data_IF_127173263859
#
_entry.id   IF_127173263859
#
_cell.length_a   1.000
_cell.length_b   1.000
_cell.length_c   1.000
_cell.angle_alpha   90.00
_cell.angle_beta   90.00
_cell.angle_gamma   90.00
#
_symmetry.space_group_name_H-M   'P 1'
#
loop_
_entity.id
_entity.type
_entity.pdbx_description
1 polymer ?
#
# COMPACT_ATOMS: atom_id res chain seq x y z
N UNK A 1 -7.54 19.69 -42.69
CA UNK A 1 -7.87 18.39 -41.76
C UNK A 1 -7.85 18.85 -40.12
N UNK A 2 -9.28 18.56 -39.33
CA UNK A 2 -8.72 18.41 -37.86
C UNK A 2 -8.03 17.57 -37.23
N UNK A 3 -7.56 17.78 -36.07
CA UNK A 3 -6.88 16.68 -35.40
C UNK A 3 -7.36 15.64 -35.11
N UNK A 4 -9.11 15.78 -34.68
CA UNK A 4 -10.02 14.90 -34.28
C UNK A 4 -10.41 14.03 -35.54
N UNK A 5 -10.46 14.49 -37.10
CA UNK A 5 -10.73 13.62 -38.15
C UNK A 5 -9.61 12.74 -38.44
N UNK A 6 -8.51 13.16 -38.28
CA UNK A 6 -7.33 11.99 -38.27
C UNK A 6 -6.92 11.30 -37.16
N UNK A 7 -6.97 11.92 -36.10
CA UNK A 7 -7.57 10.85 -35.28
C UNK A 7 -8.50 9.51 -34.83
N UNK A 8 -9.44 9.93 -35.74
CA UNK A 8 -10.66 8.73 -35.81
C UNK A 8 -10.12 8.26 -37.11
N UNK A 9 -9.69 8.34 -38.35
CA UNK A 9 -9.03 7.86 -39.45
C UNK A 9 -7.99 6.67 -38.70
N UNK A 10 -7.29 7.20 -38.14
CA UNK A 10 -5.95 6.58 -37.62
C UNK A 10 -6.82 5.21 -36.29
N UNK A 11 -7.59 5.58 -35.56
CA UNK A 11 -8.16 4.37 -35.00
C UNK A 11 -9.27 3.78 -35.61
N UNK A 12 -9.69 4.16 -36.64
CA UNK A 12 -10.74 3.31 -37.89
C UNK A 12 -9.60 1.77 -37.80
N UNK A 13 -8.51 2.37 -38.56
CA UNK A 13 -6.95 2.00 -38.73
C UNK A 13 -6.60 0.79 -37.77
N UNK A 14 -6.32 0.90 -36.35
CA UNK A 14 -6.17 0.42 -35.38
C UNK A 14 -7.19 -0.81 -34.91
N UNK A 15 -8.17 -0.11 -34.90
CA UNK A 15 -9.39 -0.90 -35.00
C UNK A 15 -9.80 -2.32 -35.52
N UNK A 16 -9.21 -2.14 -36.59
CA UNK A 16 -8.99 -3.60 -37.94
C UNK A 16 -7.82 -4.01 -37.17
N UNK A 17 -7.26 -4.19 -36.78
CA UNK A 17 -5.39 -4.59 -36.63
C UNK A 17 -5.28 -5.18 -35.59
N UNK A 18 -6.37 -4.87 -34.35
CA UNK A 18 -6.25 -4.67 -33.24
C UNK A 18 -7.54 -5.92 -32.38
N UNK A 19 -7.23 -6.57 -30.91
CA UNK A 19 -8.76 -7.22 -30.77
C UNK A 19 -9.35 -6.05 -29.66
N UNK A 20 -10.71 -6.10 -30.28
CA UNK A 20 -11.09 -5.10 -29.71
C UNK A 20 -11.25 -4.98 -28.14
N UNK A 21 -10.89 -5.57 -27.76
CA UNK A 21 -10.79 -5.02 -26.07
C UNK A 21 -9.16 -4.78 -25.56
N UNK A 22 -8.48 -5.12 -26.75
CA UNK A 22 -7.28 -4.20 -26.34
C UNK A 22 -7.87 -2.55 -27.40
N UNK A 23 -8.22 -2.57 -28.16
CA UNK A 23 -8.42 -1.55 -28.76
C UNK A 23 -9.46 -0.37 -27.58
N UNK A 24 -10.30 -0.80 -26.85
CA UNK A 24 -11.12 -0.08 -25.69
C UNK A 24 -10.39 0.53 -24.64
N UNK A 25 -9.49 -0.82 -24.51
CA UNK A 25 -8.27 -0.31 -23.48
C UNK A 25 -7.81 0.89 -23.61
N UNK A 26 -6.71 0.56 -24.68
CA UNK A 26 -5.39 1.47 -25.00
C UNK A 26 -5.66 2.65 -25.80
N UNK A 27 -6.71 2.17 -26.54
CA UNK A 27 -6.95 3.56 -27.98
C UNK A 27 -8.27 4.63 -27.74
N UNK A 28 -9.21 4.30 -26.79
CA UNK A 28 -10.18 4.58 -26.87
C UNK A 28 -10.00 6.52 -25.50
N UNK A 29 -9.46 5.75 -24.79
CA UNK A 29 -9.30 6.97 -23.91
C UNK A 29 -8.31 8.22 -24.33
N UNK A 30 -7.45 7.87 -25.49
CA UNK A 30 -6.88 8.48 -26.06
C UNK A 30 -7.57 10.12 -26.89
N UNK A 31 -7.10 11.21 -26.30
CA UNK A 31 -8.02 12.80 -27.06
C UNK A 31 -6.94 13.15 -27.57
N UNK A 32 -7.75 13.54 -29.18
CA UNK A 32 -6.77 14.31 -29.67
C UNK A 32 -6.76 15.76 -29.38
N UNK A 33 -5.67 16.61 -29.37
CA UNK A 33 -5.85 18.08 -28.75
C UNK A 33 -5.43 18.84 -29.90
N UNK A 34 -4.56 18.96 -30.74
CA UNK A 34 -4.03 19.27 -31.98
C UNK A 34 -3.33 18.86 -33.27
N UNK A 35 -3.36 19.77 -33.85
CA UNK A 35 -2.61 19.28 -35.22
C UNK A 35 -2.18 20.20 -35.77
N UNK A 36 -0.59 20.75 -35.91
CA UNK A 36 0.24 21.35 -36.70
C UNK A 36 1.25 20.90 -37.65
N UNK A 37 1.90 21.30 -38.40
CA UNK A 37 2.59 20.60 -39.65
C UNK A 37 3.11 19.17 -39.72
N UNK A 38 1.90 18.88 -39.81
CA UNK A 38 2.11 16.76 -39.61
C UNK A 38 2.54 16.93 -38.13
N UNK A 39 2.57 17.21 -37.20
CA UNK A 39 2.40 16.80 -35.77
C UNK A 39 1.24 16.15 -35.40
N UNK A 40 0.56 15.56 -34.76
CA UNK A 40 -0.57 14.99 -34.12
C UNK A 40 -0.39 15.29 -32.37
N UNK A 41 -1.11 15.68 -31.71
CA UNK A 41 -0.68 16.42 -30.48
C UNK A 41 -1.78 15.28 -29.61
N UNK A 42 -1.90 14.29 -29.19
CA UNK A 42 -3.06 13.25 -28.23
C UNK A 42 -2.71 13.51 -26.96
N UNK A 43 -3.60 13.47 -26.27
CA UNK A 43 -3.61 13.40 -24.49
C UNK A 43 -4.48 12.10 -24.31
N UNK A 44 -2.81 11.66 -23.33
CA UNK A 44 -3.28 10.23 -22.73
C UNK A 44 -3.24 10.27 -21.28
N UNK A 45 -4.19 9.52 -20.59
CA UNK A 45 -4.66 9.34 -19.37
C UNK A 45 -3.10 9.63 -18.29
N UNK A 46 -1.87 9.04 -18.92
CA UNK A 46 -0.72 8.82 -17.69
C UNK A 46 0.80 8.60 -18.54
N UNK A 47 1.99 8.71 -17.76
CA UNK A 47 3.06 8.31 -18.30
C UNK A 47 3.08 6.75 -18.92
N UNK A 48 2.42 5.76 -17.95
CA UNK A 48 2.35 4.26 -18.40
C UNK A 48 1.84 3.98 -19.33
N UNK A 49 0.65 4.86 -19.79
CA UNK A 49 0.03 4.77 -20.65
C UNK A 49 0.48 5.04 -22.58
N UNK A 50 1.25 6.66 -22.58
CA UNK A 50 2.62 6.46 -23.30
C UNK A 50 3.77 5.57 -23.63
N UNK A 51 3.78 5.04 -22.24
CA UNK A 51 5.08 4.13 -22.38
C UNK A 51 4.70 2.70 -22.96
N UNK A 52 3.08 2.07 -22.35
CA UNK A 52 3.07 1.08 -22.93
C UNK A 52 2.42 0.90 -24.59
N UNK A 53 2.24 1.98 -25.17
CA UNK A 53 1.56 2.44 -26.75
C UNK A 53 2.96 2.45 -27.58
N UNK A 54 3.88 3.57 -27.02
CA UNK A 54 5.62 2.64 -27.55
C UNK A 54 5.97 1.90 -27.78
N UNK A 55 5.81 0.71 -26.44
CA UNK A 55 6.72 -0.38 -26.73
C UNK A 55 5.76 -1.71 -27.50
N UNK A 56 4.58 -1.22 -27.51
CA UNK A 56 3.54 -2.82 -27.98
C UNK A 56 2.78 -1.91 -29.60
N UNK A 57 2.45 -0.80 -29.56
CA UNK A 57 1.78 -0.02 -30.99
C UNK A 57 2.64 0.73 -31.49
N UNK A 58 3.76 1.18 -31.24
CA UNK A 58 4.22 2.11 -31.71
C UNK A 58 4.68 2.28 -33.35
N UNK A 59 4.53 0.71 -33.63
CA UNK A 59 4.90 0.17 -35.49
C UNK A 59 3.15 0.42 -36.12
N UNK A 60 2.48 0.19 -35.20
CA UNK A 60 0.77 0.16 -35.99
C UNK A 60 0.35 1.65 -35.75
N UNK A 61 0.57 2.95 -34.60
CA UNK A 61 0.20 3.52 -34.56
C UNK A 61 1.37 4.70 -35.63
N UNK A 62 2.83 4.13 -36.25
CA UNK A 62 3.18 5.08 -37.36
C UNK A 62 2.76 4.79 -38.47
N UNK A 63 2.33 3.33 -38.84
CA UNK A 63 1.84 2.90 -40.17
C UNK A 63 0.42 3.70 -40.48
N UNK A 64 -0.50 3.38 -39.28
CA UNK A 64 -1.67 4.57 -39.32
C UNK A 64 -1.59 6.13 -40.02
N UNK A 65 -0.59 6.83 -38.77
CA UNK A 65 -0.39 7.98 -39.25
C UNK A 65 0.87 8.64 -40.38
N UNK A 66 1.39 7.01 -40.76
CA UNK A 66 2.20 7.60 -42.01
C UNK A 66 0.97 7.68 -43.51
N UNK A 67 -0.22 6.89 -43.40
CA UNK A 67 -1.45 6.89 -44.28
C UNK A 67 -2.18 8.09 -44.10
N UNK A 68 -2.88 8.74 -43.01
CA UNK A 68 -3.51 9.88 -43.05
C UNK A 68 -2.43 10.65 -43.36
N UNK A 69 -1.20 11.11 -42.78
CA UNK A 69 -0.19 12.68 -42.55
C UNK A 69 1.06 12.37 -43.74
N UNK A 70 0.99 11.56 -44.21
CA UNK A 70 2.85 11.46 -44.91
C UNK A 70 4.14 10.70 -44.59
N UNK A 71 5.14 10.40 -44.72
CA UNK A 71 6.03 10.31 -44.01
C UNK A 71 6.65 10.44 -43.12
N UNK A 72 6.46 12.01 -42.98
CA UNK A 72 7.33 13.18 -41.85
C UNK A 72 6.19 13.60 -41.03
N UNK A 73 4.95 12.37 -40.70
CA UNK A 73 4.00 12.41 -39.10
C UNK A 73 4.87 12.22 -38.28
N UNK A 74 4.32 13.29 -37.47
CA UNK A 74 5.17 12.62 -35.89
C UNK A 74 3.48 12.69 -34.96
N UNK A 75 4.39 11.75 -34.10
CA UNK A 75 2.89 11.91 -32.95
C UNK A 75 3.82 12.73 -31.15
N UNK A 76 3.14 13.22 -30.84
CA UNK A 76 3.96 13.68 -29.31
C UNK A 76 2.42 13.64 -28.23
N UNK A 77 2.78 13.16 -27.66
CA UNK A 77 1.93 12.39 -26.27
C UNK A 77 1.86 13.74 -25.56
N UNK A 78 0.55 14.25 -24.57
CA UNK A 78 0.70 14.94 -23.72
C UNK A 78 -0.28 14.44 -22.22
N UNK A 79 0.27 14.69 -21.38
CA UNK A 79 0.09 13.85 -20.28
C UNK A 79 -0.12 14.92 -19.32
N UNK A 80 -1.74 14.45 -18.93
CA UNK A 80 -2.55 15.78 -18.27
C UNK A 80 -2.86 15.27 -16.43
N UNK A 81 -2.21 15.90 -15.43
CA UNK A 81 -2.25 15.67 -14.59
C UNK A 81 -3.44 16.17 -13.58
N UNK A 82 -4.48 15.67 -13.42
CA UNK A 82 -5.46 16.54 -13.05
C UNK A 82 -5.11 16.43 -11.01
N UNK A 83 -5.19 17.58 -10.41
CA UNK A 83 -4.50 17.87 -9.28
C UNK A 83 -6.22 17.97 -8.86
N UNK A 84 -6.34 17.15 -7.98
CA UNK A 84 -7.42 17.90 -7.18
C UNK A 84 -8.06 18.70 -6.17
N UNK A 85 -6.90 19.27 -6.32
CA UNK A 85 -7.19 20.66 -4.95
C UNK A 85 -6.75 22.36 -6.45
N UNK A 86 -7.84 22.92 -6.27
CA UNK A 86 -8.35 23.97 -7.28
C UNK A 86 -7.20 25.13 -6.96
N UNK A 87 -6.29 24.71 -7.93
CA UNK A 87 -5.17 25.58 -8.45
C UNK A 87 -4.91 25.04 -9.62
N UNK A 88 -5.17 25.95 -10.98
CA UNK A 88 -4.58 25.45 -13.05
C UNK A 88 -3.19 25.89 -12.23
N UNK A 89 -2.33 25.30 -11.83
CA UNK A 89 -1.21 24.62 -13.04
C UNK A 89 -1.07 23.30 -13.34
N UNK A 90 -1.32 23.56 -14.90
CA UNK A 90 -1.78 22.64 -15.56
C UNK A 90 -0.09 22.53 -16.44
N UNK A 91 0.89 21.68 -16.05
CA UNK A 91 2.65 21.00 -16.41
C UNK A 91 2.32 19.88 -17.51
N UNK A 92 2.06 20.37 -18.99
CA UNK A 92 2.08 19.40 -20.20
C UNK A 92 3.47 19.65 -20.20
N UNK A 93 3.92 17.96 -20.69
CA UNK A 93 4.84 17.40 -20.65
C UNK A 93 5.55 17.00 -22.16
N UNK A 94 5.56 17.63 -23.08
CA UNK A 94 6.14 17.07 -24.49
C UNK A 94 7.34 16.46 -24.47
N UNK A 95 6.59 15.10 -24.79
CA UNK A 95 7.42 13.82 -25.71
C UNK A 95 7.21 13.79 -26.87
N UNK A 96 8.29 13.64 -27.45
CA UNK A 96 8.55 13.53 -29.02
C UNK A 96 8.54 12.09 -29.21
N UNK A 97 7.80 11.32 -29.81
CA UNK A 97 8.01 10.02 -30.56
C UNK A 97 9.05 10.04 -31.20
N UNK A 98 10.68 9.73 -30.92
CA UNK A 98 11.75 9.31 -31.17
C UNK A 98 12.26 8.73 -30.00
N UNK A 99 11.70 7.21 -30.41
CA UNK A 99 12.74 6.37 -29.18
C UNK A 99 13.68 5.41 -30.14
N UNK A 100 15.12 6.03 -30.25
CA UNK A 100 16.06 5.52 -31.09
C UNK A 100 16.85 4.86 -29.98
N UNK A 101 16.68 3.08 -29.79
CA UNK A 101 17.76 2.25 -29.11
C UNK A 101 18.95 2.85 -29.32
N UNK A 102 19.91 3.66 -28.74
CA UNK A 102 21.63 3.75 -28.59
C UNK A 102 22.36 2.46 -28.24
N UNK A 103 22.20 1.42 -29.39
CA UNK A 103 23.16 0.44 -29.74
C UNK A 103 24.34 0.87 -29.31
N UNK A 104 25.07 0.84 -28.35
CA UNK A 104 26.55 1.03 -28.25
C UNK A 104 27.51 -0.50 -28.73
N UNK A 105 27.81 0.21 -29.69
CA UNK A 105 28.93 -1.10 -30.33
C UNK A 105 29.88 -0.81 -29.79
N UNK A 106 30.03 -2.09 -29.01
CA UNK A 106 31.81 -2.18 -28.02
C UNK A 106 32.21 -3.67 -29.39
N UNK A 107 33.43 -2.78 -29.57
CA UNK A 107 34.07 -4.03 -30.43
C UNK A 107 34.43 -5.51 -29.97
N UNK A 108 34.14 -6.53 -30.17
CA UNK A 108 34.57 -8.07 -30.09
C UNK A 108 36.06 -7.99 -30.00
N UNK A 109 36.90 -8.24 -28.80
CA UNK A 109 37.90 -8.60 -28.84
C UNK A 109 37.31 -9.93 -27.65
N UNK A 110 38.49 -11.45 -28.20
CA UNK A 110 37.87 -13.19 -27.70
C UNK A 110 38.78 -12.76 -26.65
N UNK A 111 37.70 -13.67 -25.52
CA UNK A 111 38.44 -14.74 -24.61
C UNK A 111 37.15 -15.84 -23.71
N UNK A 112 36.82 -16.78 -23.72
CA UNK A 112 35.97 -17.30 -23.10
C UNK A 112 36.12 -17.17 -21.90
N UNK A 113 34.76 -17.09 -21.07
CA UNK A 113 34.81 -17.23 -19.23
C UNK A 113 33.00 -17.46 -19.07
N UNK A 114 33.04 -18.85 -19.23
CA UNK A 114 31.77 -19.38 -18.72
C UNK A 114 31.69 -19.21 -17.06
N UNK A 115 30.55 -18.62 -16.86
CA UNK A 115 30.24 -18.37 -15.15
C UNK A 115 29.91 -17.21 -14.85
N UNK A 116 28.39 -16.96 -15.66
CA UNK A 116 27.48 -16.06 -14.74
C UNK A 116 26.59 -15.68 -15.45
N UNK A 117 25.81 -16.59 -16.61
CA UNK A 117 24.09 -16.10 -16.86
C UNK A 117 23.66 -15.47 -15.25
N UNK A 118 23.47 -14.01 -15.14
CA UNK A 118 22.45 -13.73 -14.41
C UNK A 118 21.24 -13.38 -15.42
N UNK A 119 20.46 -14.64 -15.85
CA UNK A 119 19.03 -14.69 -16.22
C UNK A 119 18.08 -13.35 -15.24
N UNK A 120 18.54 -12.53 -16.25
CA UNK A 120 17.34 -11.47 -16.58
C UNK A 120 16.29 -12.16 -16.33
N UNK A 121 15.23 -11.57 -15.25
CA UNK A 121 13.66 -12.22 -16.14
C UNK A 121 13.52 -11.55 -17.15
N UNK A 122 13.28 -11.90 -18.35
CA UNK A 122 12.75 -10.74 -19.56
C UNK A 122 11.32 -9.95 -19.26
N UNK A 123 10.52 -10.06 -17.88
CA UNK A 123 9.50 -9.47 -17.26
C UNK A 123 9.92 -8.31 -16.62
N UNK A 124 11.03 -8.10 -16.08
CA UNK A 124 11.93 -6.63 -15.58
C UNK A 124 12.02 -5.68 -17.09
N UNK A 125 11.44 -4.85 -16.70
CA UNK A 125 11.54 -3.36 -17.94
C UNK A 125 12.33 -2.38 -16.76
N UNK A 126 13.53 -2.39 -17.46
CA UNK A 126 14.71 -1.54 -16.81
C UNK A 126 14.16 0.21 -17.09
N UNK A 127 13.06 0.98 -16.32
CA UNK A 127 13.30 1.92 -16.51
C UNK A 127 11.77 2.71 -15.93
N UNK A 128 11.61 1.44 -15.12
CA UNK A 128 10.02 2.41 -14.49
C UNK A 128 10.32 2.49 -12.54
N UNK A 129 11.24 3.31 -13.01
CA UNK A 129 11.60 4.05 -11.45
C UNK A 129 10.91 5.08 -11.04
N UNK A 130 10.16 4.77 -10.34
CA UNK A 130 8.69 6.06 -9.58
C UNK A 130 7.27 5.41 -9.95
N UNK A 131 7.21 4.39 -10.14
CA UNK A 131 5.03 4.57 -9.84
C UNK A 131 5.12 5.50 -8.77
N UNK A 132 4.24 6.56 -8.93
CA UNK A 132 4.04 7.53 -7.69
C UNK A 132 2.39 6.61 -6.78
N UNK A 133 2.87 5.24 -6.41
CA UNK A 133 1.39 4.50 -5.80
C UNK A 133 1.68 5.26 -4.61
N UNK A 134 0.28 5.43 -4.30
CA UNK A 134 -0.40 6.01 -2.93
C UNK A 134 -0.34 4.58 -1.68
N UNK A 135 0.77 5.11 -1.19
CA UNK A 135 1.14 4.37 -0.18
C UNK A 135 0.62 3.76 0.78
N UNK A 136 -1.35 4.53 0.43
CA UNK A 136 -2.23 4.37 2.03
C UNK A 136 -2.09 4.32 3.56
N UNK A 137 -0.59 4.96 4.31
CA UNK A 137 -0.31 4.59 5.25
C UNK A 137 -1.05 6.62 6.16
N UNK A 138 -1.56 5.75 7.33
CA UNK A 138 -2.12 6.68 8.35
C UNK A 138 -0.96 7.05 8.74
N UNK A 139 -0.57 8.66 8.53
CA UNK A 139 0.59 9.55 9.31
C UNK A 139 0.38 9.86 10.42
N UNK A 140 -0.65 9.64 11.43
CA UNK A 140 -0.87 9.87 12.77
C UNK A 140 0.14 8.67 13.23
N UNK A 141 0.19 7.65 12.35
CA UNK A 141 0.68 6.53 13.16
C UNK A 141 2.42 6.11 12.67
N UNK A 142 2.98 6.96 13.45
CA UNK A 142 4.84 6.80 13.77
C UNK A 142 5.27 6.58 14.92
N UNK A 143 6.60 6.14 15.00
CA UNK A 143 7.23 5.57 15.87
C UNK A 143 7.18 6.51 17.15
N UNK A 144 7.07 7.80 16.89
CA UNK A 144 6.93 9.01 17.93
C UNK A 144 5.89 8.58 18.82
N UNK A 145 4.78 8.44 18.47
CA UNK A 145 3.40 8.09 18.86
C UNK A 145 3.72 6.63 19.48
N UNK A 146 3.73 5.58 18.69
CA UNK A 146 4.00 4.59 19.37
C UNK A 146 4.97 4.23 20.42
N UNK A 147 4.48 4.07 22.04
CA UNK A 147 5.35 4.32 22.76
C UNK A 147 6.04 3.07 23.32
N UNK A 148 7.11 2.79 24.18
CA UNK A 148 7.84 1.66 24.22
C UNK A 148 7.50 1.40 25.50
N UNK A 149 7.62 -0.22 25.71
CA UNK A 149 7.10 -0.68 26.85
C UNK A 149 7.66 -2.00 26.70
N UNK A 150 7.82 -2.51 27.58
CA UNK A 150 8.63 -4.38 28.20
C UNK A 150 7.03 -5.22 26.96
N UNK A 151 5.76 -4.94 26.72
CA UNK A 151 5.01 -5.59 26.21
C UNK A 151 5.21 -5.71 24.76
N UNK A 152 5.82 -4.56 24.27
CA UNK A 152 6.04 -4.59 22.72
C UNK A 152 7.40 -3.80 22.37
N UNK A 153 8.39 -4.08 23.09
CA UNK A 153 9.74 -3.40 23.31
C UNK A 153 10.25 -4.69 21.92
N UNK A 154 10.28 -5.96 22.03
CA UNK A 154 10.14 -6.50 20.15
C UNK A 154 9.90 -6.23 19.43
N UNK A 155 8.85 -6.24 19.22
CA UNK A 155 7.75 -5.76 17.73
C UNK A 155 8.68 -4.27 17.05
N UNK A 156 8.32 -3.37 18.23
CA UNK A 156 8.70 -2.07 18.25
C UNK A 156 10.55 -1.70 17.71
N UNK A 157 11.19 -2.77 18.09
CA UNK A 157 12.63 -2.85 17.63
C UNK A 157 12.88 -3.67 16.26
N UNK A 158 12.08 -4.42 16.24
CA UNK A 158 12.44 -5.33 15.19
C UNK A 158 11.56 -4.60 13.96
N UNK A 159 10.66 -3.37 14.43
CA UNK A 159 9.69 -2.91 13.19
C UNK A 159 11.08 -1.61 12.80
N UNK A 160 11.19 -1.22 13.80
CA UNK A 160 12.38 -0.05 13.18
C UNK A 160 14.04 -0.09 12.87
N UNK A 161 14.24 -1.61 12.95
CA UNK A 161 15.43 -2.07 12.12
C UNK A 161 15.25 -2.89 10.70
N UNK A 162 13.27 -3.10 10.80
CA UNK A 162 12.67 -3.39 8.89
C UNK A 162 12.91 -1.90 8.39
N UNK A 163 12.61 -1.19 9.09
CA UNK A 163 12.33 0.47 8.43
C UNK A 163 13.60 1.18 8.30
N UNK A 164 14.39 0.63 8.80
CA UNK A 164 16.44 1.17 8.59
C UNK A 164 16.72 0.34 7.42
N UNK A 165 16.57 -1.00 7.13
CA UNK A 165 16.87 -1.49 6.29
C UNK A 165 16.03 -2.87 5.54
N UNK A 166 15.21 -2.35 4.69
CA UNK A 166 13.76 -2.79 4.53
C UNK A 166 14.57 -4.14 3.56
N UNK A 167 14.27 -5.03 3.58
CA UNK A 167 14.41 -6.72 2.85
C UNK A 167 16.25 -6.90 2.90
N UNK A 168 16.63 -5.77 4.11
CA UNK A 168 18.34 -6.48 4.22
C UNK A 168 18.41 -6.73 5.79
N UNK A 169 17.19 -6.94 6.31
CA UNK A 169 17.03 -8.17 7.68
C UNK A 169 16.51 -9.28 7.84
N UNK A 170 17.15 -10.00 8.66
CA UNK A 170 16.57 -11.27 9.07
C UNK A 170 14.53 -11.47 8.91
N UNK A 171 14.62 -10.45 9.27
CA UNK A 171 12.94 -10.03 9.55
C UNK A 171 12.05 -10.35 8.94
N UNK A 172 12.67 -11.04 7.83
CA UNK A 172 11.37 -11.00 6.55
C UNK A 172 10.63 -11.91 6.10
N UNK A 173 9.99 -12.19 6.34
CA UNK A 173 8.76 -11.25 6.68
C UNK A 173 8.72 -11.09 8.08
N UNK A 174 8.27 -9.50 8.79
CA UNK A 174 7.60 -9.51 9.77
C UNK A 174 6.24 -9.52 9.99
N UNK A 175 6.08 -10.80 11.20
CA UNK A 175 4.67 -10.65 11.12
C UNK A 175 4.63 -10.30 12.62
N UNK A 176 3.72 -9.45 12.72
CA UNK A 176 3.15 -8.65 14.16
C UNK A 176 1.64 -9.35 14.26
N UNK A 177 1.94 -10.32 15.53
CA UNK A 177 0.58 -10.49 16.37
C UNK A 177 0.12 -10.40 17.59
N UNK A 178 -1.05 -10.62 17.79
CA UNK A 178 -1.36 -10.34 19.50
C UNK A 178 -2.79 -9.80 19.81
N UNK A 179 -3.43 -9.43 20.73
CA UNK A 179 -4.72 -9.08 20.64
C UNK A 179 -5.55 -8.06 20.34
N UNK A 180 -6.80 -7.65 19.88
CA UNK A 180 -7.55 -6.31 19.11
C UNK A 180 -6.87 -5.61 19.94
N UNK A 181 -7.11 -4.28 19.11
CA UNK A 181 -6.60 -2.91 20.33
C UNK A 181 -5.39 -2.90 20.55
N UNK A 182 -3.79 -3.54 20.23
CA UNK A 182 -2.43 -3.53 21.19
C UNK A 182 -1.95 -2.94 20.12
N UNK A 183 -2.36 -2.24 18.81
CA UNK A 183 -1.25 -0.98 18.44
C UNK A 183 -0.42 -1.50 17.16
N UNK A 184 -1.31 -3.26 16.30
CA UNK A 184 -0.45 -3.65 15.49
C UNK A 184 -0.98 -2.61 14.18
N UNK A 185 -1.71 -2.15 13.80
CA UNK A 185 -1.90 -1.30 12.37
C UNK A 185 -1.21 -0.01 12.88
N UNK A 186 -0.87 0.39 14.17
CA UNK A 186 -0.01 1.84 14.47
C UNK A 186 1.66 1.54 14.14
N UNK A 187 1.82 -0.03 15.02
CA UNK A 187 3.48 -0.48 14.47
C UNK A 187 3.84 -0.45 12.99
N UNK A 188 2.78 -1.26 12.22
CA UNK A 188 2.58 -1.32 10.36
C UNK A 188 2.72 -0.12 9.98
N UNK A 189 1.95 0.79 10.10
CA UNK A 189 2.01 2.03 9.55
C UNK A 189 3.20 2.75 9.93
N UNK A 190 3.59 2.67 11.28
CA UNK A 190 5.03 3.57 11.58
C UNK A 190 6.52 2.55 10.84
N UNK A 191 6.50 1.81 10.68
CA UNK A 191 7.09 1.27 9.37
C UNK A 191 7.71 1.82 8.43
N UNK A 192 6.15 1.92 7.74
CA UNK A 192 5.69 1.91 5.98
C UNK A 192 6.33 3.51 6.23
N UNK A 193 5.95 4.76 6.89
CA UNK A 193 6.06 5.89 6.96
C UNK A 193 7.48 6.57 7.31
N UNK A 194 8.23 5.31 8.45
CA UNK A 194 9.96 5.70 8.52
C UNK A 194 10.82 5.05 7.50
N UNK A 195 10.19 4.17 6.82
CA UNK A 195 10.72 3.68 5.55
C UNK A 195 10.87 4.59 4.36
N UNK A 196 9.43 5.44 3.92
CA UNK A 196 9.50 5.86 3.37
C UNK A 196 10.05 7.18 2.93
N UNK A 197 10.21 8.11 4.44
CA UNK A 197 10.84 9.01 4.73
C UNK A 197 12.59 9.13 4.77
N UNK A 198 13.63 7.33 5.13
CA UNK A 198 14.45 7.15 4.97
C UNK A 198 14.67 6.90 3.58
N UNK A 199 13.70 5.90 2.48
CA UNK A 199 13.92 5.76 1.28
C UNK A 199 13.00 6.33 -0.01
N UNK A 200 12.84 7.78 0.06
CA UNK A 200 11.81 7.74 -1.00
C UNK A 200 11.33 7.51 -2.52
N UNK A 201 12.62 7.28 -2.83
CA UNK A 201 12.53 6.23 -3.65
C UNK A 201 11.83 4.93 -3.96
N UNK A 202 11.76 4.10 -2.63
CA UNK A 202 10.98 3.05 -2.36
C UNK A 202 9.77 2.89 -2.67
N UNK A 203 9.14 2.08 -3.03
CA UNK A 203 7.82 1.69 -3.11
C UNK A 203 7.01 0.82 -1.97
N UNK A 204 6.28 2.00 -1.22
CA UNK A 204 5.66 1.46 -0.08
C UNK A 204 4.33 1.15 0.08
N UNK A 205 3.49 0.30 0.07
CA UNK A 205 2.31 0.29 -0.23
C UNK A 205 1.15 -0.88 1.40
N UNK A 206 0.52 0.15 2.03
CA UNK A 206 -0.52 -0.51 3.13
C UNK A 206 -1.55 -0.90 2.58
N UNK A 207 -2.18 -1.98 3.36
CA UNK A 207 -3.34 -2.54 3.06
C UNK A 207 -4.00 -3.36 3.74
N UNK A 208 -5.71 -3.52 4.04
CA UNK A 208 -5.76 -4.64 4.39
C UNK A 208 -5.96 -5.86 3.93
N UNK A 209 -5.86 -6.81 4.24
CA UNK A 209 -6.42 -8.32 3.72
C UNK A 209 -7.73 -8.61 3.43
N UNK A 210 -8.47 -7.37 3.79
CA UNK A 210 -9.76 -7.52 3.64
C UNK A 210 -10.01 -7.10 1.92
N UNK A 211 -9.33 -5.67 1.69
CA UNK A 211 -9.00 -4.81 0.79
C UNK A 211 -8.37 -5.71 -0.40
N UNK A 212 -6.97 -6.16 0.01
CA UNK A 212 -6.45 -6.82 -1.30
C UNK A 212 -7.69 -7.91 -1.57
N UNK A 213 -8.03 -8.84 -0.86
CA UNK A 213 -9.15 -9.77 -1.43
C UNK A 213 -10.15 -8.94 -2.17
N UNK A 214 -10.77 -8.16 -1.79
CA UNK A 214 -11.43 -7.63 -2.93
C UNK A 214 -10.97 -7.08 -4.09
N UNK A 215 -10.00 -6.61 -4.36
CA UNK A 215 -9.08 -5.80 -5.11
C UNK A 215 -8.75 -7.34 -6.36
N UNK A 216 -8.28 -8.53 -5.79
CA UNK A 216 -8.15 -9.57 -6.11
C UNK A 216 -9.12 -10.35 -7.07
N UNK A 217 -10.40 -10.36 -6.25
CA UNK A 217 -11.88 -10.58 -6.85
C UNK A 217 -12.29 -9.66 -7.79
N UNK A 218 -12.17 -8.37 -7.57
CA UNK A 218 -12.33 -7.48 -8.85
C UNK A 218 -11.55 -8.06 -9.73
N UNK A 219 -10.31 -8.40 -9.58
CA UNK A 219 -9.53 -8.35 -11.32
C UNK A 219 -9.70 -9.55 -11.84
N UNK A 220 -10.45 -10.88 -11.27
CA UNK A 220 -10.77 -11.97 -11.41
C UNK A 220 -11.78 -11.53 -12.37
N UNK A 221 -13.15 -10.70 -11.59
CA UNK A 221 -14.35 -10.64 -12.53
C UNK A 221 -14.00 -9.69 -14.06
N UNK A 222 -12.79 -9.04 -14.48
CA UNK A 222 -12.74 -8.38 -15.13
C UNK A 222 -11.61 -9.02 -15.79
N UNK A 223 -10.99 -9.93 -15.39
CA UNK A 223 -9.99 -10.78 -16.05
C UNK A 223 -8.58 -10.40 -16.59
N UNK A 224 -8.33 -9.55 -15.47
CA UNK A 224 -7.32 -8.95 -15.55
C UNK A 224 -6.43 -9.33 -13.85
N UNK A 225 -6.36 -10.39 -14.04
CA UNK A 225 -5.37 -11.50 -12.91
C UNK A 225 -3.93 -10.92 -12.87
N UNK A 226 -3.43 -11.49 -13.93
CA UNK A 226 -1.90 -11.07 -14.31
C UNK A 226 -1.89 -9.56 -14.01
N UNK A 227 -2.54 -8.41 -14.24
CA UNK A 227 -2.03 -7.19 -13.72
C UNK A 227 -2.18 -6.93 -12.39
N UNK A 228 -2.72 -7.80 -11.81
CA UNK A 228 -3.12 -7.77 -10.39
C UNK A 228 -1.64 -7.95 -9.85
N UNK A 229 -1.25 -9.05 -9.89
CA UNK A 229 -0.11 -9.73 -9.69
C UNK A 229 1.23 -8.96 -9.88
N UNK A 230 1.43 -8.49 -11.19
CA UNK A 230 2.30 -7.59 -11.57
C UNK A 230 2.26 -6.55 -10.79
N UNK A 231 1.14 -5.76 -10.50
CA UNK A 231 1.11 -4.38 -10.02
C UNK A 231 1.84 -5.01 -8.31
N UNK A 232 1.48 -6.07 -7.56
CA UNK A 232 1.78 -5.79 -6.27
C UNK A 232 3.48 -6.53 -6.04
N UNK A 233 3.92 -7.03 -7.33
CA UNK A 233 5.40 -7.48 -7.70
C UNK A 233 6.28 -6.26 -7.93
N UNK A 234 5.86 -4.86 -8.24
CA UNK A 234 6.70 -3.69 -7.89
C UNK A 234 6.42 -3.21 -6.78
N UNK A 235 5.82 -3.26 -5.84
CA UNK A 235 6.37 -3.05 -4.67
C UNK A 235 7.38 -3.74 -4.05
N UNK A 236 8.06 -2.77 -2.99
CA UNK A 236 9.06 -2.66 -2.85
C UNK A 236 9.36 -3.11 -0.74
N UNK A 237 7.82 -2.76 -0.68
CA UNK A 237 7.40 -2.88 1.10
C UNK A 237 5.87 -3.25 1.16
N UNK A 238 5.65 -4.14 1.13
CA UNK A 238 3.95 -4.93 1.37
C UNK A 238 4.02 -5.10 2.57
N UNK A 239 3.37 -4.05 2.71
CA UNK A 239 2.11 -3.88 4.45
C UNK A 239 0.92 -4.67 4.12
N UNK A 240 0.68 -5.91 4.75
CA UNK A 240 -0.20 -6.27 4.74
C UNK A 240 -1.34 -6.31 6.27
N UNK A 241 -2.15 -5.63 6.47
CA UNK A 241 -2.75 -5.99 8.15
C UNK A 241 -3.81 -6.48 7.72
N UNK A 242 -3.83 -7.50 9.06
CA UNK A 242 -5.21 -8.22 9.29
C UNK A 242 -5.46 -9.54 8.61
N UNK A 243 -4.06 -10.59 8.62
CA UNK A 243 -3.90 -11.78 7.62
C UNK A 243 -5.09 -12.58 7.98
N UNK A 244 -5.56 -12.57 9.08
CA UNK A 244 -6.79 -13.45 9.41
C UNK A 244 -7.69 -13.67 8.67
N UNK A 245 -8.11 -12.65 7.83
CA UNK A 245 -9.42 -12.01 6.94
C UNK A 245 -8.85 -13.17 5.71
N UNK A 246 -7.77 -13.98 5.38
CA UNK A 246 -7.51 -14.72 4.51
C UNK A 246 -7.99 -16.37 4.67
N UNK A 247 -8.47 -16.34 6.07
CA UNK A 247 -9.22 -17.59 6.24
C UNK A 247 -10.51 -18.08 5.38
N UNK A 248 -10.49 -19.29 4.83
CA UNK A 248 -11.53 -19.82 4.09
C UNK A 248 -11.44 -19.27 2.39
N UNK A 249 -10.34 -18.32 2.03
CA UNK A 249 -10.40 -18.00 0.75
C UNK A 249 -9.02 -18.16 0.07
N UNK A 250 -9.28 -19.42 -0.46
CA UNK A 250 -7.99 -20.41 -1.15
C UNK A 250 -7.71 -19.81 -2.32
N UNK A 251 -8.56 -19.05 -3.25
CA UNK A 251 -7.86 -18.30 -4.04
C UNK A 251 -7.12 -17.25 -3.96
N UNK A 252 -7.51 -16.22 -3.11
CA UNK A 252 -6.76 -15.32 -2.38
C UNK A 252 -5.48 -16.05 -2.05
N UNK A 253 -5.79 -16.88 -0.57
CA UNK A 253 -4.17 -17.63 -0.63
C UNK A 253 -3.24 -17.82 -1.40
N UNK A 254 -3.48 -18.41 -2.83
CA UNK A 254 -3.03 -18.90 -3.19
C UNK A 254 -2.30 -17.80 -4.08
N UNK A 255 -2.93 -16.63 -4.74
CA UNK A 255 -2.05 -15.18 -5.45
C UNK A 255 -1.28 -14.84 -4.47
N UNK A 256 -1.51 -14.86 -3.08
CA UNK A 256 -0.68 -14.04 -2.14
C UNK A 256 0.42 -14.76 -1.83
N UNK A 257 0.53 -16.13 -2.11
CA UNK A 257 1.30 -17.13 -1.97
C UNK A 257 2.39 -16.84 -2.85
N UNK A 258 1.99 -16.57 -4.32
CA UNK A 258 2.62 -16.45 -5.18
C UNK A 258 3.35 -14.90 -5.36
N UNK A 259 2.65 -14.14 -4.64
CA UNK A 259 3.21 -12.35 -4.01
C UNK A 259 4.11 -12.36 -3.78
N UNK A 260 4.30 -13.12 -2.48
CA UNK A 260 4.97 -13.12 -1.34
C UNK A 260 6.60 -13.89 -1.55
N UNK A 261 6.48 -15.08 -2.22
CA UNK A 261 7.19 -15.48 -3.36
C UNK A 261 8.17 -14.51 -3.77
N UNK A 262 7.23 -14.04 -4.79
CA UNK A 262 8.35 -12.75 -5.85
C UNK A 262 8.85 -12.07 -5.31
N UNK A 263 8.38 -11.09 -4.01
CA UNK A 263 8.79 -10.01 -3.06
C UNK A 263 9.81 -10.81 -2.01
N UNK A 264 9.94 -12.03 -0.90
CA UNK A 264 11.25 -12.35 -0.97
C UNK A 264 11.83 -12.97 -1.99
N UNK A 265 12.25 -13.49 -2.77
CA UNK A 265 13.18 -13.67 -3.53
C UNK A 265 13.97 -12.55 -4.15
N UNK A 266 13.65 -11.72 -4.47
CA UNK A 266 13.87 -10.11 -4.96
C UNK A 266 14.43 -9.34 -3.69
N UNK A 267 14.30 -9.96 -2.70
CA UNK A 267 14.64 -9.19 -1.74
C UNK A 267 14.17 -8.28 -1.16
N UNK A 268 12.90 -8.56 -1.09
CA UNK A 268 11.47 -6.90 -1.11
C UNK A 268 10.82 -7.38 0.60
N UNK A 269 10.66 -6.30 1.45
CA UNK A 269 10.16 -6.29 2.70
C UNK A 269 8.96 -6.60 2.63
N UNK A 270 8.31 -7.76 3.34
CA UNK A 270 6.71 -8.06 3.82
C UNK A 270 6.67 -8.23 4.84
N UNK A 271 5.37 -6.96 5.49
CA UNK A 271 5.57 -7.09 7.15
C UNK A 271 3.97 -7.40 6.72
N UNK A 272 3.26 -8.00 8.25
CA UNK A 272 2.00 -8.56 8.17
C UNK A 272 1.64 -8.46 9.70
N UNK A 273 0.67 -7.68 10.00
CA UNK A 273 -0.43 -8.25 11.34
C UNK A 273 -1.28 -9.22 11.09
N UNK A 274 -1.68 -9.88 12.38
CA UNK A 274 -2.68 -10.54 12.87
C UNK A 274 -3.63 -10.35 13.53
N UNK A 275 -4.30 -10.67 14.76
CA UNK A 275 -5.02 -10.69 15.77
C UNK A 275 -4.49 -12.17 16.52
N UNK A 276 -4.15 -13.23 15.57
CA UNK A 276 -3.85 -14.82 16.20
C UNK A 276 -2.30 -14.49 15.65
N UNK A 277 -1.83 -14.94 16.82
CA UNK A 277 -0.10 -16.20 16.58
C UNK A 277 -0.46 -17.36 15.34
N UNK A 278 0.33 -17.31 14.62
CA UNK A 278 0.61 -18.20 13.14
C UNK A 278 0.08 -19.69 13.75
N UNK A 279 0.06 -20.61 14.83
CA UNK A 279 -0.42 -21.46 15.13
C UNK A 279 -1.21 -21.84 15.23
N UNK A 280 -2.67 -20.40 15.69
CA UNK A 280 -4.04 -20.68 16.19
C UNK A 280 -4.48 -20.32 14.56
N UNK A 281 -4.34 -19.91 13.65
CA UNK A 281 -5.09 -19.73 12.06
C UNK A 281 -5.77 -20.37 11.45
N UNK A 282 -6.75 -20.50 11.77
CA UNK A 282 -7.27 -21.88 11.18
C UNK A 282 -7.49 -21.28 9.67
N UNK A 283 -7.86 -22.42 9.05
CA UNK A 283 -8.55 -22.42 7.00
C UNK A 283 -7.25 -21.27 6.40
N UNK A 284 -6.19 -21.23 6.96
CA UNK A 284 -4.77 -21.08 6.25
C UNK A 284 -4.46 -22.23 5.21
N UNK A 285 -3.66 -21.87 4.29
CA UNK A 285 -3.43 -23.31 3.68
C UNK A 285 -1.49 -23.13 4.32
N UNK A 286 -1.21 -24.27 4.78
CA UNK A 286 0.32 -25.02 5.34
C UNK A 286 1.50 -24.56 4.92
N UNK A 287 1.14 -24.18 3.30
CA UNK A 287 2.61 -23.68 2.61
C UNK A 287 2.35 -22.03 3.29
N UNK A 288 0.94 -21.38 3.08
CA UNK A 288 1.62 -20.02 3.62
C UNK A 288 1.32 -19.77 5.05
N UNK A 289 1.17 -20.01 6.15
CA UNK A 289 1.49 -20.49 7.11
C UNK A 289 2.78 -20.63 7.74
N UNK A 290 3.50 -21.52 6.65
CA UNK A 290 5.23 -21.70 6.86
C UNK A 290 6.00 -20.47 6.23
N UNK A 291 5.04 -19.52 5.43
CA UNK A 291 5.71 -18.26 5.13
C UNK A 291 5.84 -17.39 6.34
N UNK A 292 4.85 -17.42 6.77
CA UNK A 292 4.45 -16.12 8.06
C UNK A 292 5.70 -16.52 9.01
N UNK A 293 5.51 -17.69 8.97
CA UNK A 293 7.10 -18.29 10.48
C UNK A 293 8.60 -18.08 9.93
N UNK A 294 8.13 -18.08 8.69
CA UNK A 294 10.05 -17.93 8.17
C UNK A 294 11.32 -16.92 8.44
N UNK A 295 10.54 -15.56 8.76
CA UNK A 295 10.95 -14.33 9.43
C UNK A 295 11.15 -14.43 10.69
N UNK A 296 10.27 -12.95 11.20
CA UNK A 296 10.28 -12.77 13.03
C UNK A 296 9.01 -12.95 12.86
N UNK A 297 8.54 -13.38 13.74
CA UNK A 297 7.01 -13.25 14.46
C UNK A 297 7.05 -12.54 15.92
N UNK A 298 6.35 -11.55 16.38
CA UNK A 298 6.57 -10.06 17.32
C UNK A 298 5.42 -10.09 18.26
N UNK A 299 5.13 -10.80 19.16
CA UNK A 299 3.53 -10.76 19.55
C UNK A 299 3.83 -9.56 20.48
N UNK A 300 2.21 -8.67 20.44
CA UNK A 300 2.12 -7.38 21.46
C UNK A 300 1.24 -7.55 22.27
N UNK A 301 1.49 -7.48 23.41
CA UNK A 301 1.08 -7.66 24.41
C UNK A 301 0.36 -6.79 24.90
N UNK A 302 -0.70 -7.05 26.36
CA UNK A 302 -1.27 -5.66 27.01
C UNK A 302 -0.18 -4.93 27.72
N UNK A 303 -0.25 -3.64 27.82
CA UNK A 303 0.48 -2.84 28.08
C UNK A 303 0.38 -2.74 30.05
N UNK A 304 1.76 -2.76 29.96
CA UNK A 304 1.44 -2.85 31.90
C UNK A 304 0.81 -1.43 32.33
N UNK A 305 1.19 -0.90 33.78
CA UNK A 305 0.28 -0.37 34.09
C UNK A 305 1.13 1.72 33.72
N UNK A 306 2.45 1.46 34.25
CA UNK A 306 3.42 2.20 33.51
C UNK A 306 3.35 3.01 31.87
N UNK A 307 3.27 1.61 31.24
CA UNK A 307 2.79 2.45 29.76
C UNK A 307 1.50 2.82 29.31
N UNK A 308 0.85 2.12 30.32
CA UNK A 308 -0.89 2.93 29.86
C UNK A 308 -0.90 4.38 30.27
N UNK A 309 -0.42 4.07 31.57
CA UNK A 309 -0.17 6.11 31.86
C UNK A 309 0.32 6.83 30.97
N UNK A 310 1.41 6.16 30.40
CA UNK A 310 2.31 7.03 29.54
C UNK A 310 1.26 7.31 28.05
N UNK A 311 0.37 6.27 27.84
CA UNK A 311 -0.06 6.17 26.73
C UNK A 311 -1.08 7.66 27.17
N UNK A 312 -1.78 7.20 28.04
CA UNK A 312 -2.94 8.43 28.46
C UNK A 312 -1.89 9.65 28.64
N UNK A 313 -0.90 10.21 28.95
CA UNK A 313 -0.02 11.69 29.60
C UNK A 313 0.05 11.92 27.97
N UNK A 314 0.61 11.28 26.86
CA UNK A 314 1.02 10.92 26.04
C UNK A 314 0.09 11.55 24.53
N UNK A 315 -1.40 11.16 24.80
CA UNK A 315 -2.34 11.35 24.28
C UNK A 315 -3.21 12.92 24.59
N UNK A 316 -2.98 13.39 25.82
CA UNK A 316 -3.71 13.96 26.69
C UNK A 316 -2.79 15.47 26.17
N UNK A 317 -1.81 15.41 26.34
CA UNK A 317 -0.25 16.05 26.03
C UNK A 317 -1.02 16.49 24.14
N UNK A 318 -0.96 15.70 23.00
CA UNK A 318 -1.25 15.90 22.01
C UNK A 318 -2.86 16.74 21.58
N UNK A 319 -3.50 16.24 22.63
CA UNK A 319 -4.44 16.70 22.31
C UNK A 319 -4.77 18.30 22.87
N UNK A 320 -3.87 18.92 23.12
CA UNK A 320 -3.68 19.95 24.12
C UNK A 320 -4.50 19.79 25.26
N UNK A 321 -4.95 18.73 25.97
CA UNK A 321 -5.82 18.58 27.17
C UNK A 321 -4.77 18.78 28.13
N UNK A 322 -5.27 19.68 29.45
CA UNK A 322 -4.55 18.66 31.16
C UNK A 322 -5.77 17.85 31.74
N UNK A 323 -5.40 17.09 32.79
CA UNK A 323 -6.37 16.13 33.76
C UNK A 323 -5.56 16.20 34.47
N UNK A 324 -5.96 16.22 35.83
CA UNK A 324 -5.41 15.56 37.20
C UNK A 324 -5.30 13.95 37.29
N UNK A 325 -3.64 14.35 37.57
CA UNK A 325 -2.87 12.62 37.97
C UNK A 325 -3.64 11.80 38.59
N UNK A 326 -4.64 11.75 39.28
CA UNK A 326 -5.61 10.75 40.05
C UNK A 326 -6.42 10.04 39.34
N UNK A 327 -7.19 11.15 37.96
CA UNK A 327 -7.75 10.62 37.52
C UNK A 327 -7.46 9.81 36.50
N UNK A 328 -6.10 10.16 36.04
CA UNK A 328 -5.12 9.79 35.26
C UNK A 328 -4.92 8.24 35.48
N UNK A 329 -4.49 8.08 36.63
CA UNK A 329 -4.10 6.68 37.55
C UNK A 329 -5.65 5.73 38.03
N UNK A 330 -6.58 6.76 37.81
CA UNK A 330 -8.08 5.60 37.56
C UNK A 330 -8.01 4.95 36.54
N UNK A 331 -8.28 6.16 35.98
CA UNK A 331 -8.24 4.97 34.28
C UNK A 331 -7.47 4.12 33.83
N UNK A 332 -5.80 4.61 34.19
CA UNK A 332 -5.10 3.43 33.70
C UNK A 332 -5.23 2.05 34.64
N UNK A 333 -5.64 2.32 35.92
CA UNK A 333 -5.64 1.36 36.73
C UNK A 333 -6.99 0.19 36.53
N UNK A 334 -8.32 0.67 35.86
CA UNK A 334 -9.02 -0.20 35.75
C UNK A 334 -9.35 -0.08 34.34
N UNK A 335 -8.96 0.03 33.29
CA UNK A 335 -8.88 -0.29 31.93
C UNK A 335 -8.02 -1.21 31.29
N UNK A 336 -7.73 -2.26 31.77
CA UNK A 336 -6.67 -3.09 31.42
C UNK A 336 -6.61 -3.83 30.07
N UNK A 337 -7.41 -4.02 29.12
CA UNK A 337 -8.02 -4.76 28.40
C UNK A 337 -6.89 -4.53 26.92
N UNK A 338 -6.80 -3.20 26.60
CA UNK A 338 -6.53 -2.94 25.12
C UNK A 338 -6.46 -1.22 25.27
N UNK A 339 -5.47 -0.70 24.71
CA UNK A 339 -5.43 0.61 24.10
C UNK A 339 -6.39 1.56 22.94
N UNK A 340 -7.27 0.53 22.59
CA UNK A 340 -8.25 1.06 22.13
C UNK A 340 -9.58 1.76 22.83
N UNK A 341 -9.50 0.42 23.84
CA UNK A 341 -10.66 1.46 24.96
C UNK A 341 -9.88 2.08 25.84
N UNK A 342 -8.77 2.21 26.29
CA UNK A 342 -8.32 3.25 26.90
C UNK A 342 -7.83 4.56 26.33
N UNK A 343 -7.93 4.64 24.97
CA UNK A 343 -7.79 5.92 24.04
C UNK A 343 -9.47 5.86 24.18
N UNK A 344 -10.49 5.43 24.23
CA UNK A 344 -11.63 5.49 23.66
C UNK A 344 -12.63 6.21 25.32
N UNK A 345 -12.17 5.52 26.19
CA UNK A 345 -12.73 6.44 27.69
C UNK A 345 -11.97 7.81 27.23
N UNK A 346 -10.73 8.01 27.63
CA UNK A 346 -10.07 9.59 27.39
C UNK A 346 -10.83 10.34 25.85
N UNK A 347 -11.19 9.99 25.14
CA UNK A 347 -12.07 10.45 24.33
C UNK A 347 -13.15 10.98 24.75
N UNK A 348 -13.84 10.02 25.57
CA UNK A 348 -15.20 9.87 26.02
C UNK A 348 -15.51 11.03 27.26
N UNK A 349 -14.19 11.24 28.06
CA UNK A 349 -14.25 11.99 29.22
C UNK A 349 -13.68 13.64 28.60
N UNK A 350 -13.24 14.02 27.71
CA UNK A 350 -13.04 15.06 26.93
C UNK A 350 -14.05 15.80 26.59
N UNK A 351 -15.02 14.80 25.58
CA UNK A 351 -16.49 14.63 25.29
C UNK A 351 -17.35 15.70 25.77
N UNK A 352 -17.41 14.82 27.01
CA UNK A 352 -18.26 15.03 27.52
C UNK A 352 -18.08 16.58 28.86
N UNK A 353 -16.59 16.52 28.68
CA UNK A 353 -16.22 18.02 29.83
C UNK A 353 -16.06 19.09 28.87
N UNK A 354 -15.98 18.66 27.32
CA UNK A 354 -16.71 20.06 26.43
C UNK A 354 -18.27 20.08 25.89
N UNK A 355 -18.39 19.09 26.23
CA UNK A 355 -20.12 19.32 25.92
C UNK A 355 -21.11 20.12 27.39
N UNK A 356 -20.61 20.20 28.71
CA UNK A 356 -21.36 20.16 29.49
C UNK A 356 -20.51 21.40 30.20
N UNK A 357 -19.17 22.01 29.66
CA UNK A 357 -18.51 23.02 29.97
C UNK A 357 -17.91 22.72 31.28
N UNK A 358 -17.84 21.71 31.96
CA UNK A 358 -17.42 21.05 33.39
C UNK A 358 -16.08 20.22 33.09
N UNK A 359 -15.51 20.76 34.56
CA UNK A 359 -13.74 20.02 34.11
C UNK A 359 -14.25 18.72 34.51
N UNK A 360 -13.06 18.38 34.07
CA UNK A 360 -13.30 16.58 34.54
C UNK A 360 -12.81 16.11 35.45
N UNK A 361 -13.73 15.05 36.48
CA UNK A 361 -13.90 15.06 37.80
C UNK A 361 -13.80 13.40 37.88
N UNK A 362 -13.07 13.25 39.28
CA UNK A 362 -13.07 11.66 39.11
C UNK A 362 -14.74 10.96 39.23
N UNK A 363 -15.53 11.64 39.91
CA UNK A 363 -17.15 10.82 39.91
C UNK A 363 -17.27 10.57 38.20
N UNK A 364 -16.98 11.73 37.05
CA UNK A 364 -17.07 11.52 35.74
C UNK A 364 -16.25 10.45 35.42
N UNK A 365 -14.90 10.11 36.04
CA UNK A 365 -14.35 9.29 35.32
C UNK A 365 -14.74 7.71 36.14
N UNK A 366 -15.44 7.81 37.16
CA UNK A 366 -15.68 6.45 37.57
C UNK A 366 -16.65 6.03 36.51
N UNK A 367 -18.02 7.03 36.49
CA UNK A 367 -19.29 6.58 35.67
C UNK A 367 -18.81 6.35 34.42
N UNK A 368 -17.73 6.90 33.47
CA UNK A 368 -17.38 6.45 32.37
C UNK A 368 -16.59 5.24 32.19
N UNK A 369 -15.40 4.71 33.38
CA UNK A 369 -15.03 3.91 33.17
C UNK A 369 -15.55 2.15 33.25
N UNK A 370 -17.00 2.62 34.14
CA UNK A 370 -17.42 1.60 34.68
C UNK A 370 -19.01 1.08 32.99
N UNK A 371 -18.91 2.54 32.21
CA UNK A 371 -19.47 1.56 31.35
C UNK A 371 -18.44 0.83 30.31
N UNK A 372 -17.05 1.39 30.12
CA UNK A 372 -15.90 0.23 29.44
C UNK A 372 -16.11 -1.45 29.84
N UNK A 373 -15.97 -1.03 31.25
CA UNK A 373 -15.87 -2.52 31.96
C UNK A 373 -16.87 -3.34 31.78
N UNK A 374 -18.10 -2.80 32.18
CA UNK A 374 -19.86 -3.17 32.21
C UNK A 374 -19.98 -3.80 30.54
N UNK A 375 -19.43 -3.22 29.67
CA UNK A 375 -19.74 -3.58 28.27
C UNK A 375 -18.70 -5.39 27.76
N UNK A 376 -17.76 -5.33 28.80
CA UNK A 376 -17.22 -6.66 28.89
C UNK A 376 -17.77 -7.75 29.44
N UNK A 377 -18.34 -7.85 30.59
CA UNK A 377 -18.78 -8.95 31.12
C UNK A 377 -20.39 -9.06 30.23
N UNK A 378 -20.91 -8.50 29.26
CA UNK A 378 -22.14 -8.73 29.04
C UNK A 378 -21.63 -9.04 27.61
N UNK A 379 -20.25 -9.32 27.20
CA UNK A 379 -19.77 -9.89 26.00
C UNK A 379 -19.42 -11.12 25.67
N UNK A 380 -18.94 -11.51 27.01
CA UNK A 380 -18.34 -12.75 27.98
C UNK A 380 -19.42 -13.34 28.41
N UNK A 381 -20.39 -13.33 28.67
CA UNK A 381 -22.07 -13.76 29.04
C UNK A 381 -22.61 -14.27 28.26
N UNK A 382 -22.36 -13.66 26.93
CA UNK A 382 -23.12 -14.01 26.30
C UNK A 382 -22.97 -15.42 25.09
N UNK A 383 -21.48 -15.77 25.34
CA UNK A 383 -20.82 -17.06 25.00
C UNK A 383 -20.86 -18.10 25.46
N UNK A 384 -20.91 -17.97 27.08
CA UNK A 384 -21.41 -19.17 28.02
C UNK A 384 -22.78 -19.71 27.37
N UNK A 385 -23.47 -19.31 27.41
CA UNK A 385 -24.66 -19.41 27.11
C UNK A 385 -25.43 -20.68 26.15
N UNK A 386 -24.31 -20.88 25.47
CA UNK A 386 -24.10 -21.33 24.36
C UNK A 386 -23.59 -23.14 24.04
N UNK A 387 -23.88 -23.84 25.68
CA UNK A 387 -23.98 -25.14 25.43
C UNK A 387 -24.91 -26.45 25.89
#
# INVERSE_FOLDING_TARGET
MTALTVWNNCLSFVKDNIQLQAYKTWFEPIIPIKLQDNILSVQVPSKFFYEWLEEHYVKLLKVALTKELGKDAKLVYIIRMENKFGNESSFTEKIPSEYKPKIKSQNLDSSPNFLKANLTNPFIIPGIKNLKIDSQLNLNYNFENFLEGDSNRLARSAGYAVSKRPGGTSFNPLLIFGGVGLGKTHLANAIGINVKQAFPEKTVLYISAEKFTQQYVDSVKKNNRNDFIHFYQLIDVLIIDDVQFFSGKSGTQDVFFHIFNHLHQNGKQVVLTSDKAPVDMQEIEQRLLSRFKWGLSAELQTPDYETRISIIKNKLARDGVEMEDDIIYYVAKHIKTNIRELEGAIISLMAQSSFNKKQITLELAKVIVEKFVCLLYTSDAADDDAC
#
